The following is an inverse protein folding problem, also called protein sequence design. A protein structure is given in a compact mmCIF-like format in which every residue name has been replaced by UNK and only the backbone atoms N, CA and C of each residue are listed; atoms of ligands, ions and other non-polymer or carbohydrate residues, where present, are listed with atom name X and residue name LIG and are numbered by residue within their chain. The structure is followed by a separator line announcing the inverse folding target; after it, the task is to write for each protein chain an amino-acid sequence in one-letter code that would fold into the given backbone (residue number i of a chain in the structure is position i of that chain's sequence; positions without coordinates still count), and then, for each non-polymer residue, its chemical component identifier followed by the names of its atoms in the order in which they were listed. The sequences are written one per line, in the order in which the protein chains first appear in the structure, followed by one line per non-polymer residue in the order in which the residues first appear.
data_IF_251384269077
#
_entry.id   IF_251384269077
#
_cell.length_a   1.000
_cell.length_b   1.000
_cell.length_c   1.000
_cell.angle_alpha   90.00
_cell.angle_beta   90.00
_cell.angle_gamma   90.00
#
_symmetry.space_group_name_H-M   'P 1'
#
loop_
_entity.id
_entity.type
_entity.pdbx_description
1 polymer ?
#
# COMPACT_ATOMS: atom_id res chain seq x y z
N UNK A 1 3.06 25.55 25.67
CA UNK A 1 1.61 24.82 24.96
C UNK A 1 1.83 23.66 25.10
N UNK A 2 0.70 22.83 26.02
CA UNK A 2 0.12 21.53 25.75
C UNK A 2 0.44 20.87 24.60
N UNK A 3 0.68 19.75 24.53
CA UNK A 3 0.87 18.81 23.23
C UNK A 3 -0.39 18.22 22.89
N UNK A 4 -0.60 18.05 21.53
CA UNK A 4 -1.76 17.75 21.07
C UNK A 4 -1.38 16.13 21.15
N UNK A 5 -2.32 15.52 21.13
CA UNK A 5 -2.21 13.56 21.74
C UNK A 5 -3.45 13.13 20.12
N UNK A 6 -2.27 12.54 19.27
CA UNK A 6 -3.09 12.21 18.10
C UNK A 6 -2.32 10.52 18.15
N UNK A 7 -3.90 10.26 17.96
CA UNK A 7 -4.13 8.44 18.03
C UNK A 7 -3.93 7.96 17.01
N UNK A 8 -2.91 7.04 16.25
CA UNK A 8 -3.04 6.50 14.89
C UNK A 8 -3.53 5.02 15.32
N UNK A 9 -4.45 4.92 14.64
CA UNK A 9 -4.99 3.29 14.87
C UNK A 9 -5.13 2.59 13.78
N UNK A 10 -4.45 1.19 13.91
CA UNK A 10 -4.21 0.25 12.87
C UNK A 10 -4.24 -1.04 13.44
N UNK A 11 -4.63 -2.36 12.29
CA UNK A 11 -4.58 -3.33 12.95
C UNK A 11 -4.08 -4.24 11.65
N UNK A 12 -3.87 -4.08 10.80
CA UNK A 12 -3.55 -5.03 9.47
C UNK A 12 -1.92 -4.74 9.15
N UNK A 13 -1.25 -5.38 8.46
CA UNK A 13 -0.07 -5.37 7.78
C UNK A 13 0.09 -4.42 6.65
N UNK A 14 -0.93 -4.35 5.60
CA UNK A 14 -1.00 -3.25 4.73
C UNK A 14 -1.01 -1.68 5.48
N UNK A 15 -2.29 -1.65 6.54
CA UNK A 15 -2.42 -0.48 6.51
C UNK A 15 -1.43 -0.05 8.00
N UNK A 16 0.35 -0.68 8.89
CA UNK A 16 0.94 -0.70 9.70
C UNK A 16 2.07 -0.30 8.70
N UNK A 17 2.14 -1.20 7.68
CA UNK A 17 3.35 -0.27 6.25
C UNK A 17 3.09 1.24 6.41
N UNK A 18 1.82 2.15 5.91
CA UNK A 18 1.36 3.25 5.65
C UNK A 18 0.89 4.32 6.64
N UNK A 19 1.10 3.25 7.73
CA UNK A 19 0.69 4.16 9.54
C UNK A 19 2.24 4.61 9.55
N UNK A 20 3.10 3.61 9.67
CA UNK A 20 4.42 3.50 10.37
C UNK A 20 5.18 4.65 10.45
N UNK A 21 4.89 5.54 9.27
CA UNK A 21 5.84 6.20 8.88
C UNK A 21 5.41 7.98 9.02
N UNK A 22 3.77 7.46 9.23
CA UNK A 22 3.14 8.77 9.93
C UNK A 22 3.20 8.80 11.44
N UNK A 23 3.32 7.98 12.35
CA UNK A 23 3.54 7.69 13.59
C UNK A 23 5.00 7.99 14.02
N UNK A 24 6.01 8.11 13.13
CA UNK A 24 6.89 8.46 13.30
C UNK A 24 7.54 10.26 13.07
N UNK A 25 6.39 10.56 11.76
CA UNK A 25 6.19 12.12 11.84
C UNK A 25 6.20 12.54 12.97
N UNK A 26 4.28 12.11 13.58
CA UNK A 26 3.51 12.88 14.37
C UNK A 26 4.83 12.94 15.61
N UNK A 27 5.73 11.89 16.10
CA UNK A 27 6.50 11.46 16.74
C UNK A 27 7.84 12.66 17.21
N UNK A 28 7.96 13.17 15.67
CA UNK A 28 9.00 14.12 15.43
C UNK A 28 8.59 15.58 15.91
N UNK A 29 7.57 15.79 15.33
CA UNK A 29 6.68 17.56 15.89
C UNK A 29 6.63 17.81 17.66
N UNK A 30 7.37 18.82 17.67
CA UNK A 30 6.96 19.48 19.10
C UNK A 30 6.08 19.03 19.76
N UNK A 31 5.23 19.54 19.03
CA UNK A 31 3.88 20.04 19.33
C UNK A 31 3.26 19.15 19.61
N UNK A 32 2.99 17.58 19.30
CA UNK A 32 2.38 16.18 18.75
C UNK A 32 3.06 15.76 20.07
N UNK A 33 2.19 14.87 20.72
CA UNK A 33 2.32 13.45 21.73
C UNK A 33 1.73 12.22 20.62
N UNK A 34 2.52 11.59 19.86
CA UNK A 34 1.82 10.20 19.09
C UNK A 34 1.48 9.57 19.43
N UNK A 35 0.78 8.72 19.86
CA UNK A 35 0.16 7.78 20.35
C UNK A 35 -0.07 7.12 18.98
N UNK A 36 0.16 5.24 19.36
CA UNK A 36 0.06 4.44 18.77
C UNK A 36 -1.25 3.32 19.46
N UNK A 37 -2.30 2.71 18.84
CA UNK A 37 -3.23 1.71 19.13
C UNK A 37 -3.53 0.98 17.95
N UNK A 38 -3.05 -0.13 18.58
CA UNK A 38 -3.14 -1.03 17.55
C UNK A 38 -4.41 -2.42 17.83
N UNK A 39 -5.35 -2.68 16.69
CA UNK A 39 -6.03 -3.54 17.29
C UNK A 39 -5.64 -5.13 16.58
N UNK A 40 -3.88 -5.68 16.32
CA UNK A 40 -3.71 -6.77 16.18
C UNK A 40 -4.81 -7.55 15.52
N UNK A 41 -5.48 -7.58 14.46
CA UNK A 41 -6.66 -7.90 13.36
C UNK A 41 -5.73 -9.85 13.14
N UNK A 42 -4.45 -9.24 12.25
CA UNK A 42 -3.51 -9.71 11.89
C UNK A 42 -1.99 -10.17 12.55
N UNK A 43 -1.73 -10.57 13.49
CA UNK A 43 -0.91 -10.12 14.92
C UNK A 43 0.65 -10.75 14.42
N UNK A 44 0.74 -12.03 13.57
CA UNK A 44 2.22 -12.11 13.27
C UNK A 44 2.96 -11.11 12.46
N UNK A 45 1.76 -11.10 11.39
CA UNK A 45 2.07 -9.97 10.43
C UNK A 45 2.41 -8.02 10.54
N UNK A 46 1.87 -8.22 11.71
CA UNK A 46 1.42 -7.01 12.26
C UNK A 46 3.27 -5.97 13.21
N UNK A 47 3.49 -7.48 14.12
CA UNK A 47 4.12 -7.37 14.67
C UNK A 47 5.18 -7.21 13.82
N UNK A 48 5.78 -8.11 12.60
CA UNK A 48 7.19 -7.99 11.70
C UNK A 48 7.38 -6.28 11.44
N UNK A 49 6.06 -5.75 11.01
CA UNK A 49 6.15 -4.35 10.33
C UNK A 49 6.50 -3.20 11.37
N UNK A 50 5.94 -3.58 12.72
CA UNK A 50 5.92 -2.45 13.93
C UNK A 50 7.68 -2.89 14.17
N UNK A 51 8.29 -4.27 14.18
CA UNK A 51 9.72 -4.35 14.31
C UNK A 51 10.48 -3.47 13.43
N UNK A 52 10.14 -3.84 11.96
CA UNK A 52 10.95 -2.95 11.18
C UNK A 52 11.24 -1.66 11.46
N UNK A 53 9.83 -0.85 11.58
CA UNK A 53 9.60 0.64 11.75
C UNK A 53 10.43 1.25 13.20
N UNK A 54 11.06 -0.18 13.67
CA UNK A 54 10.94 0.56 15.38
C UNK A 54 9.51 1.07 15.88
N UNK A 55 8.65 0.35 16.44
CA UNK A 55 7.59 1.55 16.52
C UNK A 55 6.72 0.10 17.82
N UNK A 56 6.70 0.73 19.14
CA UNK A 56 6.08 0.46 20.33
C UNK A 56 4.15 0.92 20.17
N UNK A 57 3.36 0.04 20.16
CA UNK A 57 1.99 0.28 20.92
C UNK A 57 1.62 1.02 22.26
N UNK A 58 1.08 1.87 22.40
CA UNK A 58 0.86 2.36 23.85
C UNK A 58 -0.93 1.67 24.05
N UNK A 59 -1.18 1.23 23.15
CA UNK A 59 -2.51 0.19 23.02
C UNK A 59 -2.05 -0.88 22.06
N UNK A 60 -2.95 -2.21 22.79
CA UNK A 60 -2.67 -3.11 21.43
C UNK A 60 -3.91 -4.23 22.23
N UNK A 61 -5.16 -3.97 21.44
CA UNK A 61 -6.43 -4.30 22.01
C UNK A 61 -6.34 -6.04 21.84
N UNK A 62 -5.44 -6.34 20.93
CA UNK A 62 -5.43 -7.85 20.89
C UNK A 62 -6.21 -9.07 20.50
N UNK A 63 -7.11 -8.31 19.28
CA UNK A 63 -8.76 -8.90 18.99
C UNK A 63 -8.66 -9.85 18.32
N UNK A 64 -7.58 -10.57 17.91
CA UNK A 64 -6.90 -11.74 17.19
C UNK A 64 -8.05 -13.04 17.63
N UNK A 65 -9.08 -13.67 16.92
CA UNK A 65 -9.38 -15.24 17.60
C UNK A 65 -9.54 -15.99 16.15
N UNK A 66 -9.16 -17.14 15.93
CA UNK A 66 -9.78 -18.26 15.05
C UNK A 66 -10.98 -18.21 14.25
N UNK A 67 -11.22 -18.25 12.73
CA UNK A 67 -12.30 -18.16 12.58
C UNK A 67 -13.34 -16.96 12.96
N UNK A 68 -12.83 -15.66 13.36
CA UNK A 68 -13.16 -14.43 13.02
C UNK A 68 -14.39 -14.15 11.71
N UNK A 69 -15.51 -13.47 12.56
CA UNK A 69 -16.44 -13.24 11.05
C UNK A 69 -16.42 -11.67 11.44
N UNK A 70 -16.82 -10.80 10.32
CA UNK A 70 -16.77 -9.36 10.10
C UNK A 70 -17.42 -8.83 11.42
N UNK A 71 -18.77 -9.14 12.03
CA UNK A 71 -19.05 -8.53 13.17
C UNK A 71 -18.39 -8.54 14.63
N UNK A 72 -17.78 -10.10 14.55
CA UNK A 72 -16.73 -10.39 15.61
C UNK A 72 -15.75 -9.08 15.65
N UNK A 73 -14.99 -8.99 14.65
CA UNK A 73 -13.81 -8.21 14.39
C UNK A 73 -14.46 -7.17 14.75
N UNK A 74 -15.64 -5.90 14.03
CA UNK A 74 -15.65 -5.18 14.28
C UNK A 74 -16.31 -4.55 16.29
N UNK A 75 -17.14 -5.68 16.37
CA UNK A 75 -17.25 -5.92 18.02
C UNK A 75 -16.54 -5.60 19.19
N UNK A 76 -15.25 -6.64 18.78
CA UNK A 76 -14.06 -6.43 19.73
C UNK A 76 -13.43 -5.36 19.39
N UNK A 77 -13.83 -4.68 18.15
CA UNK A 77 -12.49 -3.43 18.06
C UNK A 77 -13.44 -2.32 18.40
N UNK A 78 -14.53 -2.32 18.05
CA UNK A 78 -15.62 -1.05 19.17
C UNK A 78 -15.19 -0.94 20.26
N UNK A 79 -15.53 -1.96 21.27
CA UNK A 79 -15.35 -2.13 22.89
C UNK A 79 -13.89 -1.82 23.43
N UNK A 80 -12.70 -2.27 22.76
CA UNK A 80 -11.28 -1.85 22.89
C UNK A 80 -11.34 -0.48 22.22
N UNK A 81 -11.30 0.02 21.38
CA UNK A 81 -11.45 1.15 21.39
C UNK A 81 -12.14 2.50 22.32
N UNK A 82 -13.19 1.87 22.73
CA UNK A 82 -13.84 2.69 23.86
C UNK A 82 -12.77 2.62 25.12
N UNK A 83 -12.02 1.60 25.43
CA UNK A 83 -11.11 1.19 27.01
C UNK A 83 -9.93 2.41 26.42
N UNK A 84 -9.38 2.43 25.23
CA UNK A 84 -8.55 2.88 25.03
C UNK A 84 -8.70 4.54 24.74
N UNK A 85 -9.31 4.87 24.24
CA UNK A 85 -9.91 6.58 23.83
C UNK A 85 -10.10 6.85 25.73
N UNK A 86 -11.02 6.39 26.17
CA UNK A 86 -10.83 6.91 27.95
C UNK A 86 -9.34 6.96 28.21
N UNK A 87 -8.71 5.80 28.05
CA UNK A 87 -7.38 5.88 29.09
C UNK A 87 -6.15 7.10 28.51
N UNK A 88 -6.02 7.23 26.85
CA UNK A 88 -5.13 7.81 26.24
C UNK A 88 -5.83 8.97 25.88
N UNK A 89 -7.19 9.64 26.10
CA UNK A 89 -7.57 10.86 25.85
C UNK A 89 -6.91 11.67 24.69
N UNK A 90 -6.91 11.07 23.39
CA UNK A 90 -6.81 11.88 22.36
C UNK A 90 -7.89 13.07 21.93
N UNK A 91 -6.73 13.96 21.56
CA UNK A 91 -7.68 15.19 20.47
C UNK A 91 -7.74 14.54 19.21
N UNK A 92 -7.62 13.70 18.26
CA UNK A 92 -7.78 13.59 17.68
C UNK A 92 -7.36 11.62 17.04
N UNK A 93 -8.14 10.83 16.77
CA UNK A 93 -7.62 10.15 16.03
C UNK A 93 -7.51 9.58 14.47
N UNK A 94 -6.63 9.08 14.02
CA UNK A 94 -6.18 8.89 12.64
C UNK A 94 -6.95 7.12 12.61
N UNK A 95 -7.15 7.19 11.40
CA UNK A 95 -7.62 5.73 10.62
C UNK A 95 -7.31 5.50 9.29
N UNK A 96 -6.71 4.33 8.85
CA UNK A 96 -6.46 4.49 7.25
C UNK A 96 -7.04 3.55 6.44
N UNK A 97 -7.33 4.00 5.47
CA UNK A 97 -7.84 3.16 4.54
C UNK A 97 -9.94 2.61 4.74
N UNK A 98 -9.62 1.05 4.55
CA UNK A 98 -10.75 0.79 4.57
C UNK A 98 -10.95 -0.56 5.40
N UNK A 99 -10.29 -0.92 6.78
CA UNK A 99 -10.80 -1.77 7.01
C UNK A 99 -11.62 -1.88 7.87
N UNK A 100 -12.14 -2.86 8.82
CA UNK A 100 -12.93 -3.14 9.77
C UNK A 100 -12.49 -2.71 11.07
N UNK A 101 -11.07 -2.05 11.28
CA UNK A 101 -10.36 -1.55 12.34
C UNK A 101 -11.07 -0.34 11.54
N UNK A 102 -10.91 0.35 10.76
CA UNK A 102 -10.69 1.72 10.16
C UNK A 102 -12.16 1.95 10.60
N UNK A 103 -13.09 1.63 10.12
CA UNK A 103 -14.88 1.92 10.23
C UNK A 103 -15.19 1.71 11.89
N UNK A 104 -14.51 0.49 13.10
CA UNK A 104 -14.79 0.56 14.46
C UNK A 104 -13.74 1.31 15.22
N UNK A 105 -12.69 2.16 14.35
CA UNK A 105 -12.19 2.72 15.45
C UNK A 105 -12.72 4.55 14.92
N UNK A 106 -13.03 5.01 14.19
CA UNK A 106 -13.99 5.99 13.44
C UNK A 106 -15.11 5.99 14.14
N UNK A 107 -15.72 4.77 14.23
CA UNK A 107 -17.27 5.14 14.81
C UNK A 107 -16.98 5.33 16.60
N UNK A 108 -16.33 4.74 17.05
CA UNK A 108 -15.76 4.92 18.50
C UNK A 108 -15.29 6.42 19.01
N UNK A 109 -14.66 6.73 18.06
CA UNK A 109 -14.17 8.17 17.82
C UNK A 109 -15.40 8.71 18.26
N UNK A 110 -16.29 8.79 17.00
CA UNK A 110 -17.57 10.36 17.02
C UNK A 110 -18.26 9.23 18.29
N UNK A 111 -18.32 8.32 18.85
CA UNK A 111 -19.23 8.13 20.51
C UNK A 111 -18.70 9.14 21.34
N UNK A 112 -17.36 9.40 21.21
CA UNK A 112 -16.32 10.24 22.50
C UNK A 112 -16.29 11.44 22.11
N UNK A 113 -17.31 11.85 21.11
CA UNK A 113 -16.76 13.74 20.40
C UNK A 113 -15.47 13.69 20.30
N UNK A 114 -14.46 12.79 19.69
CA UNK A 114 -13.20 12.58 19.47
C UNK A 114 -12.67 12.86 17.60
N UNK A 115 -12.70 14.02 17.31
CA UNK A 115 -12.50 14.39 15.88
C UNK A 115 -11.54 13.33 15.13
N UNK A 116 -11.55 12.83 13.49
CA UNK A 116 -11.51 11.64 13.12
C UNK A 116 -10.93 12.04 11.74
N UNK A 117 -9.61 12.05 11.70
CA UNK A 117 -8.82 11.94 10.20
C UNK A 117 -8.55 10.41 9.75
N UNK A 118 -8.81 10.82 8.37
CA UNK A 118 -9.24 9.51 7.42
C UNK A 118 -7.77 9.64 6.43
N UNK A 119 -7.09 8.71 6.44
CA UNK A 119 -5.80 8.46 6.07
C UNK A 119 -6.38 7.72 4.55
N UNK A 120 -5.55 8.05 3.71
CA UNK A 120 -6.12 7.25 2.31
C UNK A 120 -7.35 7.16 2.02
N UNK A 121 -7.92 8.86 2.04
CA UNK A 121 -9.66 9.05 2.02
C UNK A 121 -10.06 9.22 0.87
N UNK A 122 -10.79 8.72 0.32
CA UNK A 122 -11.51 9.39 -1.03
C UNK A 122 -11.64 8.15 -2.23
N UNK A 123 -11.11 6.62 -2.44
CA UNK A 123 -11.11 5.63 -2.62
C UNK A 123 -12.26 5.35 -2.99
N UNK A 124 -12.62 5.15 -4.16
CA UNK A 124 -14.14 4.44 -4.74
C UNK A 124 -14.08 3.37 -5.65
N UNK A 125 -15.28 2.44 -5.37
CA UNK A 125 -15.39 1.51 -7.09
C UNK A 125 -16.79 1.77 -7.24
N UNK A 126 -17.57 2.48 -6.23
CA UNK A 126 -19.12 2.36 -6.63
C UNK A 126 -19.75 1.22 -6.61
N UNK A 127 -19.68 0.31 -6.12
CA UNK A 127 -20.17 -1.07 -5.82
C UNK A 127 -20.00 -1.38 -4.54
N UNK A 128 -20.97 -1.42 -4.01
CA UNK A 128 -20.82 -1.70 -2.24
C UNK A 128 -20.51 -3.07 -2.17
N UNK A 129 -20.86 -4.10 -2.91
CA UNK A 129 -20.14 -5.35 -2.63
C UNK A 129 -18.59 -5.58 -3.39
N UNK A 130 -17.97 -4.81 -3.84
CA UNK A 130 -17.00 -4.74 -4.88
C UNK A 130 -15.50 -3.84 -4.54
N UNK A 131 -14.72 -4.07 -3.59
CA UNK A 131 -14.58 -4.79 -2.69
C UNK A 131 -15.68 -4.82 -1.47
N UNK A 132 -15.47 -6.07 -1.15
CA UNK A 132 -16.78 -6.05 0.02
C UNK A 132 -15.50 -6.90 1.38
N UNK A 133 -16.05 -6.53 2.33
CA UNK A 133 -16.70 -4.95 2.62
C UNK A 133 -16.31 -3.62 2.42
N UNK A 134 -15.14 -3.66 1.90
CA UNK A 134 -14.30 -2.37 1.96
C UNK A 134 -14.87 -1.06 1.79
N UNK A 135 -15.51 -1.08 0.34
CA UNK A 135 -16.25 0.14 -0.28
C UNK A 135 -17.39 0.95 0.74
N UNK A 136 -17.59 -0.17 1.69
CA UNK A 136 -18.99 0.32 2.65
C UNK A 136 -17.99 1.08 3.89
N UNK A 137 -16.67 0.43 4.19
CA UNK A 137 -16.01 1.46 5.31
C UNK A 137 -15.96 2.51 5.00
N UNK A 138 -15.27 2.37 3.24
CA UNK A 138 -15.15 3.84 2.95
C UNK A 138 -16.45 5.06 3.15
N UNK A 139 -17.33 4.44 2.89
CA UNK A 139 -18.60 5.42 2.56
C UNK A 139 -18.65 5.66 4.26
N UNK A 140 -18.89 4.51 4.82
CA UNK A 140 -19.51 4.67 6.55
C UNK A 140 -18.22 5.97 7.29
N UNK A 141 -16.60 5.43 7.15
CA UNK A 141 -15.74 6.64 7.72
C UNK A 141 -15.64 7.44 7.13
N UNK A 142 -15.87 8.26 5.55
CA UNK A 142 -16.31 9.08 5.07
C UNK A 142 -17.45 10.15 6.04
N UNK A 143 -18.60 9.51 6.29
CA UNK A 143 -19.76 10.34 6.78
C UNK A 143 -19.45 10.79 8.07
N UNK A 144 -17.89 10.21 9.10
CA UNK A 144 -18.38 10.08 9.79
C UNK A 144 -16.30 10.99 10.34
N UNK A 145 -15.66 11.40 9.77
CA UNK A 145 -14.25 11.74 9.52
C UNK A 145 -14.63 13.19 9.30
N UNK A 146 -13.35 13.97 10.47
CA UNK A 146 -13.60 15.74 9.71
C UNK A 146 -12.53 16.10 9.34
N UNK A 147 -11.27 15.37 8.97
CA UNK A 147 -9.98 15.38 7.88
C UNK A 147 -10.08 14.65 6.76
N UNK A 148 -9.40 14.77 6.04
CA UNK A 148 -9.47 13.83 4.58
C UNK A 148 -8.21 13.78 3.79
N UNK A 149 -7.40 12.72 4.15
CA UNK A 149 -6.07 13.04 3.41
C UNK A 149 -6.01 11.86 2.23
N UNK A 150 -6.80 12.84 1.27
CA UNK A 150 -6.61 11.90 -0.04
C UNK A 150 -5.07 11.78 -0.84
N UNK A 151 -4.57 10.36 -1.20
CA UNK A 151 -3.68 10.46 -1.87
C UNK A 151 -3.44 11.27 -3.50
N UNK A 152 -4.56 11.21 -4.42
CA UNK A 152 -5.06 11.97 -5.04
C UNK A 152 -5.73 13.22 -5.25
N UNK A 153 -5.57 13.51 -6.34
CA UNK A 153 -6.82 14.48 -6.90
C UNK A 153 -8.48 13.43 -7.04
N UNK A 154 -7.73 12.80 -7.72
CA UNK A 154 -9.55 11.73 -8.03
C UNK A 154 -9.89 11.75 -6.79
N UNK A 155 -8.86 11.23 -6.17
CA UNK A 155 -10.05 10.76 -4.75
C UNK A 155 -10.60 11.62 -3.60
N UNK A 156 -9.74 13.48 -4.19
CA UNK A 156 -10.62 14.07 -3.21
C UNK A 156 -11.84 14.87 -4.26
N UNK A 157 -11.75 14.37 -5.52
CA UNK A 157 -12.89 14.26 -6.51
C UNK A 157 -14.30 13.80 -6.39
N UNK A 158 -13.74 12.13 -5.79
CA UNK A 158 -15.06 11.35 -5.39
C UNK A 158 -15.67 11.82 -4.22
N UNK A 159 -14.59 12.50 -3.02
CA UNK A 159 -15.63 12.78 -2.13
C UNK A 159 -16.51 14.30 -2.26
N UNK A 160 -15.88 14.95 -3.21
CA UNK A 160 -16.59 16.23 -3.54
C UNK A 160 -18.20 15.77 -4.02
N UNK A 161 -17.88 14.71 -4.65
CA UNK A 161 -18.96 14.29 -5.26
C UNK A 161 -20.14 13.85 -4.50
N UNK A 162 -19.45 13.35 -3.25
CA UNK A 162 -20.45 12.80 -1.59
C UNK A 162 -20.65 14.38 -0.81
N UNK A 163 -20.29 15.69 -1.73
CA UNK A 163 -21.05 16.23 -0.70
C UNK A 163 -19.81 17.05 0.53
N UNK A 164 -18.92 16.29 0.23
CA UNK A 164 -17.71 16.94 1.68
C UNK A 164 -17.04 17.43 0.80
N UNK A 165 -17.16 18.61 1.38
CA UNK A 165 -16.51 20.26 0.80
C UNK A 165 -15.35 20.56 2.09
N UNK A 166 -15.47 20.17 3.44
CA UNK A 166 -14.25 20.73 4.09
C UNK A 166 -13.03 19.24 4.71
N UNK A 167 -12.30 19.97 4.98
CA UNK A 167 -11.24 19.19 5.69
C UNK A 167 -10.57 18.28 4.61
N UNK A 168 -10.45 18.70 3.19
CA UNK A 168 -9.63 17.87 2.40
C UNK A 168 -8.38 18.61 2.15
N UNK A 169 -7.95 17.46 2.06
CA UNK A 169 -6.00 17.66 1.91
C UNK A 169 -5.49 16.58 0.71
N UNK A 170 -4.97 17.10 -0.41
CA UNK A 170 -3.91 15.93 -1.35
C UNK A 170 -2.89 16.02 -0.64
N UNK A 171 -2.30 14.71 0.08
CA UNK A 171 -1.19 14.36 0.41
C UNK A 171 -0.44 13.68 -0.61
N UNK A 172 -0.92 13.06 -1.18
CA UNK A 172 0.34 12.05 -1.55
C UNK A 172 -0.11 10.95 -0.65
N UNK A 173 0.19 9.56 -1.33
CA UNK A 173 0.32 8.10 -0.31
C UNK A 173 1.32 7.86 0.71
N UNK A 174 0.80 7.47 1.94
CA UNK A 174 2.06 7.43 2.91
C UNK A 174 3.26 6.20 2.64
N UNK A 175 2.59 5.12 2.02
CA UNK A 175 2.84 4.50 1.09
C UNK A 175 4.36 4.78 0.90
N UNK A 176 4.66 5.82 -0.27
CA UNK A 176 6.04 6.31 -0.57
C UNK A 176 6.93 7.29 0.49
N UNK A 177 6.20 7.39 1.20
CA UNK A 177 7.11 7.63 2.82
C UNK A 177 7.57 6.42 3.49
N UNK A 178 6.83 5.58 3.48
CA UNK A 178 7.85 4.02 4.08
C UNK A 178 8.74 3.43 3.33
N UNK A 179 9.00 3.48 2.05
CA UNK A 179 9.93 3.65 1.11
C UNK A 179 11.48 4.13 1.86
N UNK A 180 11.52 5.64 1.86
CA UNK A 180 12.68 5.85 2.49
C UNK A 180 12.65 5.27 3.98
N UNK A 181 11.80 4.74 4.43
CA UNK A 181 12.85 3.93 5.89
C UNK A 181 12.94 2.69 5.57
N UNK A 182 12.20 1.54 4.48
CA UNK A 182 12.63 0.31 4.43
C UNK A 182 13.62 -0.05 3.42
N UNK A 183 13.47 1.03 1.96
CA UNK A 183 14.58 0.78 1.26
C UNK A 183 16.26 1.58 1.95
N UNK A 184 17.21 0.51 1.53
CA UNK A 184 18.34 0.22 1.68
C UNK A 184 19.33 0.17 0.91
N UNK A 185 20.85 0.87 1.28
CA UNK A 185 21.35 0.25 0.25
C UNK A 185 22.73 -0.85 0.16
N UNK A 186 22.70 -0.98 1.45
CA UNK A 186 23.26 -2.22 2.10
C UNK A 186 22.38 -3.14 3.00
N UNK A 187 21.04 -3.05 2.49
CA UNK A 187 19.85 -4.38 2.66
C UNK A 187 20.60 -5.90 2.72
N UNK A 188 20.28 -6.64 3.64
CA UNK A 188 20.91 -8.09 3.34
C UNK A 188 19.44 -8.81 3.05
N UNK A 189 19.32 -9.51 2.16
CA UNK A 189 18.03 -10.45 2.23
C UNK A 189 18.03 -11.50 3.15
N UNK A 190 16.70 -11.94 3.55
CA UNK A 190 17.17 -13.19 4.69
C UNK A 190 16.61 -14.55 3.06
N UNK A 191 16.38 -13.85 2.10
CA UNK A 191 16.68 -15.39 1.10
C UNK A 191 17.94 -15.03 0.74
N UNK A 192 18.73 -16.00 1.06
CA UNK A 192 20.01 -15.99 0.23
C UNK A 192 19.92 -16.11 -0.99
N UNK A 193 19.31 -16.38 -2.20
CA UNK A 193 19.27 -16.14 -3.42
C UNK A 193 18.79 -15.08 -4.29
N UNK A 194 18.59 -13.64 -2.90
CA UNK A 194 18.37 -12.39 -3.56
C UNK A 194 20.08 -11.61 -3.26
N UNK A 195 20.73 -12.37 -2.37
CA UNK A 195 22.33 -11.49 -1.65
C UNK A 195 22.69 -12.05 -3.70
N UNK A 196 22.83 -13.31 -3.98
CA UNK A 196 23.44 -14.10 -4.83
C UNK A 196 23.19 -13.17 -6.12
N UNK A 197 22.18 -12.40 -6.72
CA UNK A 197 21.52 -12.10 -7.81
C UNK A 197 22.46 -11.05 -8.19
N UNK A 198 23.25 -11.09 -9.68
CA UNK A 198 23.69 -9.95 -10.71
C UNK A 198 22.89 -8.82 -10.61
N UNK A 199 22.25 -7.96 -10.05
CA UNK A 199 21.79 -6.68 -10.58
C UNK A 199 22.35 -5.84 -11.48
N UNK A 200 23.43 -5.92 -11.78
CA UNK A 200 24.12 -5.72 -13.46
C UNK A 200 23.15 -5.84 -14.60
N UNK A 201 22.08 -7.17 -14.31
CA UNK A 201 21.22 -7.97 -15.27
C UNK A 201 19.92 -7.32 -14.79
N UNK A 202 19.33 -7.42 -15.60
CA UNK A 202 17.54 -6.93 -16.01
C UNK A 202 17.04 -8.14 -15.34
N UNK A 203 17.20 -7.78 -13.83
CA UNK A 203 16.18 -8.31 -12.57
C UNK A 203 14.62 -7.82 -12.72
N UNK A 204 13.73 -8.89 -13.33
CA UNK A 204 12.00 -8.41 -13.32
C UNK A 204 11.92 -9.04 -12.26
N UNK A 205 11.03 -8.54 -11.23
CA UNK A 205 10.19 -8.69 -10.08
C UNK A 205 8.83 -8.69 -10.92
N UNK A 206 8.50 -10.07 -10.60
CA UNK A 206 6.79 -11.02 -10.57
C UNK A 206 6.03 -11.08 -9.54
N UNK A 207 4.78 -10.25 -9.82
CA UNK A 207 3.56 -11.13 -8.35
C UNK A 207 2.76 -11.71 -9.30
N UNK A 208 1.63 -12.48 -9.14
CA UNK A 208 0.50 -12.69 -10.11
C UNK A 208 -0.25 -13.78 -9.14
N UNK A 209 -1.24 -13.35 -8.43
CA UNK A 209 -2.04 -14.00 -7.75
C UNK A 209 -3.19 -13.60 -7.39
N UNK A 210 -3.68 -12.47 -8.08
CA UNK A 210 -5.31 -11.99 -8.05
C UNK A 210 -6.40 -13.37 -8.73
N UNK A 211 -7.57 -13.64 -7.98
CA UNK A 211 -8.31 -14.52 -8.23
C UNK A 211 -8.70 -14.40 -9.62
N UNK A 212 -9.13 -13.16 -10.00
CA UNK A 212 -9.44 -12.81 -11.52
C UNK A 212 -8.57 -13.24 -12.84
N UNK A 213 -7.70 -14.25 -12.36
CA UNK A 213 -6.35 -14.32 -13.04
C UNK A 213 -6.70 -15.64 -12.90
N UNK A 214 -7.34 -16.50 -12.14
CA UNK A 214 -7.18 -17.94 -12.40
C UNK A 214 -7.52 -18.56 -13.38
N UNK A 215 -7.33 -20.13 -13.85
CA UNK A 215 -7.12 -20.07 -15.41
C UNK A 215 -6.35 -19.92 -16.46
N UNK A 216 -7.53 -20.24 -17.41
CA UNK A 216 -6.62 -19.31 -19.01
C UNK A 216 -5.84 -18.26 -18.64
N UNK A 217 -6.53 -17.31 -18.21
CA UNK A 217 -5.70 -15.63 -17.45
C UNK A 217 -4.27 -15.96 -17.39
N UNK A 218 -4.11 -17.00 -15.98
CA UNK A 218 -2.96 -17.32 -15.11
C UNK A 218 -1.61 -18.33 -16.51
N UNK A 219 -2.27 -19.37 -17.08
CA UNK A 219 -1.40 -20.10 -18.09
C UNK A 219 -1.06 -19.05 -18.92
N UNK A 220 -1.84 -18.48 -19.76
CA UNK A 220 -1.07 -17.36 -21.20
C UNK A 220 0.10 -16.70 -20.02
N UNK A 221 -0.34 -16.04 -18.76
CA UNK A 221 0.83 -14.67 -17.89
C UNK A 221 1.87 -15.91 -17.96
N UNK A 222 1.59 -16.94 -16.95
CA UNK A 222 2.75 -17.73 -16.74
C UNK A 222 4.02 -18.16 -18.48
N UNK A 223 3.14 -18.59 -18.93
CA UNK A 223 4.27 -19.18 -20.35
C UNK A 223 4.46 -17.89 -21.00
N UNK A 224 3.79 -16.56 -21.24
CA UNK A 224 4.89 -15.46 -21.35
C UNK A 224 5.99 -15.33 -20.87
N UNK A 225 5.93 -14.60 -19.41
CA UNK A 225 6.81 -15.09 -18.50
C UNK A 225 8.08 -16.10 -18.83
N UNK A 226 7.55 -17.34 -19.16
CA UNK A 226 8.66 -17.83 -19.61
C UNK A 226 9.58 -17.65 -20.53
N UNK A 227 8.35 -17.51 -21.89
CA UNK A 227 8.86 -17.17 -23.03
C UNK A 227 9.57 -15.73 -22.75
N UNK A 228 9.67 -14.67 -22.01
CA UNK A 228 9.98 -13.52 -21.95
C UNK A 228 11.95 -14.10 -21.23
N UNK A 229 11.96 -14.62 -20.26
CA UNK A 229 13.08 -15.14 -20.04
C UNK A 229 14.15 -15.88 -20.71
N UNK A 230 13.18 -16.73 -21.69
CA UNK A 230 14.11 -17.87 -22.55
C UNK A 230 14.65 -16.81 -23.73
N UNK A 231 13.57 -15.65 -24.23
CA UNK A 231 14.26 -14.95 -25.04
C UNK A 231 15.51 -13.70 -24.94
N UNK A 232 15.18 -13.62 -23.76
CA UNK A 232 16.41 -12.41 -23.44
C UNK A 232 17.71 -12.70 -22.18
N UNK A 233 18.76 -13.09 -22.95
CA UNK A 233 19.73 -13.74 -21.87
C UNK A 233 19.92 -12.97 -20.91
N UNK A 234 20.01 -11.70 -20.84
CA UNK A 234 20.43 -10.53 -19.96
C UNK A 234 19.12 -10.63 -18.74
N UNK A 235 18.50 -11.44 -19.11
CA UNK A 235 17.09 -11.13 -18.03
C UNK A 235 16.91 -12.09 -16.52
N UNK A 236 16.64 -12.15 -15.52
CA UNK A 236 16.41 -12.92 -14.78
C UNK A 236 14.71 -12.37 -13.71
N UNK A 237 14.14 -13.18 -13.89
CA UNK A 237 12.64 -13.50 -13.31
C UNK A 237 12.76 -13.66 -11.88
N UNK A 238 12.38 -13.34 -11.00
CA UNK A 238 12.20 -12.93 -10.11
C UNK A 238 10.85 -13.38 -9.32
N UNK A 239 10.04 -14.68 -8.84
CA UNK A 239 8.86 -14.63 -8.30
C UNK A 239 8.48 -14.86 -7.25
N UNK A 240 8.33 -14.30 -6.20
CA UNK A 240 7.64 -14.37 -4.81
C UNK A 240 6.39 -15.00 -4.99
N UNK A 241 6.81 -16.18 -5.14
CA UNK A 241 5.07 -17.16 -5.48
C UNK A 241 4.12 -16.82 -4.19
N UNK A 242 2.83 -16.43 -4.15
CA UNK A 242 1.87 -16.19 -3.28
C UNK A 242 1.79 -18.02 -2.56
N UNK A 243 0.82 -18.03 -1.61
CA UNK A 243 1.03 -19.60 -0.63
C UNK A 243 -0.46 -20.08 -1.04
N UNK A 244 -1.23 -19.46 -1.89
CA UNK A 244 -2.48 -20.02 -2.80
C UNK A 244 -2.06 -21.15 -3.47
N UNK A 245 -2.84 -22.87 -3.40
CA UNK A 245 -1.91 -23.37 -4.06
C UNK A 245 -2.47 -23.46 -5.50
N UNK A 246 -3.31 -22.90 -6.26
CA UNK A 246 -3.26 -22.45 -7.46
C UNK A 246 -2.47 -21.89 -8.52
N UNK A 247 -1.66 -20.98 -6.96
CA UNK A 247 -0.82 -20.04 -7.88
C UNK A 247 0.06 -20.65 -7.72
N UNK A 248 0.85 -21.65 -6.97
CA UNK A 248 2.03 -22.01 -6.52
C UNK A 248 1.94 -23.81 -7.66
N UNK A 249 0.48 -24.03 -7.78
CA UNK A 249 0.82 -25.15 -9.02
C UNK A 249 0.72 -24.53 -10.35
N UNK A 250 0.41 -23.56 -10.90
CA UNK A 250 1.08 -23.12 -12.26
C UNK A 250 2.13 -22.64 -12.41
N UNK A 251 2.69 -22.06 -10.90
CA UNK A 251 4.27 -21.84 -11.28
C UNK A 251 4.82 -22.51 -11.56
N UNK A 252 4.98 -23.41 -10.54
CA UNK A 252 5.45 -24.99 -10.90
C UNK A 252 5.41 -25.15 -11.89
N UNK A 253 3.90 -25.63 -12.95
CA UNK A 253 3.71 -26.25 -13.94
C UNK A 253 4.51 -25.35 -15.39
N UNK A 254 4.33 -23.94 -14.67
CA UNK A 254 4.82 -23.45 -16.39
C UNK A 254 6.41 -22.78 -16.25
N UNK A 255 6.81 -22.51 -14.97
CA UNK A 255 7.42 -21.92 -14.87
C UNK A 255 9.18 -22.26 -14.24
N UNK A 256 8.95 -23.81 -13.50
CA UNK A 256 9.96 -24.52 -12.87
C UNK A 256 10.78 -24.70 -13.75
N UNK A 257 12.30 -24.91 -13.58
CA UNK A 257 13.30 -25.59 -14.62
C UNK A 257 13.53 -24.69 -15.63
N UNK A 258 12.97 -23.24 -15.90
CA UNK A 258 13.44 -22.64 -16.74
C UNK A 258 14.76 -21.54 -16.28
N UNK A 259 15.62 -21.98 -17.24
CA UNK A 259 16.65 -20.84 -17.17
C UNK A 259 16.37 -19.58 -17.01
N UNK A 260 17.39 -19.09 -15.43
CA UNK A 260 17.23 -17.44 -14.82
C UNK A 260 15.52 -17.54 -14.31
N UNK A 261 14.65 -18.40 -14.40
CA UNK A 261 13.52 -18.07 -13.43
C UNK A 261 13.55 -18.50 -12.27
N UNK A 262 13.27 -17.92 -11.26
CA UNK A 262 13.52 -18.10 -9.53
C UNK A 262 12.56 -18.02 -8.99
N UNK A 263 11.30 -18.80 -8.90
CA UNK A 263 10.72 -18.99 -7.70
C UNK A 263 10.98 -19.34 -6.15
N UNK A 264 10.40 -18.10 -5.64
CA UNK A 264 10.90 -18.17 -3.99
C UNK A 264 9.77 -17.81 -3.71
N UNK A 265 9.73 -18.45 -1.67
CA UNK A 265 8.54 -17.92 -0.93
C UNK A 265 8.31 -16.49 -1.03
N UNK A 266 7.76 -16.41 -0.62
CA UNK A 266 6.46 -14.83 -0.29
C UNK A 266 7.53 -14.03 0.60
N UNK A 267 8.10 -12.65 -0.12
CA UNK A 267 8.93 -11.81 0.86
C UNK A 267 7.92 -11.38 2.03
N UNK A 268 8.89 -10.79 2.94
CA UNK A 268 8.56 -9.27 4.01
C UNK A 268 8.21 -8.20 3.08
N UNK A 269 7.76 -7.31 3.72
CA UNK A 269 7.38 -5.85 3.23
C UNK A 269 8.75 -5.41 3.02
N UNK A 270 9.45 -5.29 3.79
CA UNK A 270 11.01 -4.27 3.40
C UNK A 270 11.94 -5.39 2.91
N UNK A 271 12.09 -6.51 2.14
CA UNK A 271 12.78 -7.75 1.13
C UNK A 271 12.03 -6.98 0.10
N UNK A 272 10.50 -7.03 -0.26
CA UNK A 272 10.12 -6.47 -0.91
C UNK A 272 10.34 -5.34 -1.30
N UNK A 273 10.74 -4.04 -0.81
CA UNK A 273 10.78 -2.79 -0.82
C UNK A 273 12.07 -2.60 -1.37
N UNK A 274 13.08 -3.56 -0.53
CA UNK A 274 14.71 -3.40 -1.55
C UNK A 274 14.65 -4.60 -2.55
N UNK A 275 14.21 -5.62 -2.92
CA UNK A 275 14.06 -6.26 -4.01
C UNK A 275 13.46 -5.23 -5.31
N UNK A 276 12.41 -4.51 -5.15
CA UNK A 276 11.94 -3.55 -6.17
C UNK A 276 12.98 -2.28 -6.65
N UNK A 277 13.51 -1.91 -5.12
CA UNK A 277 14.44 -0.93 -5.38
C UNK A 277 15.69 -1.28 -6.19
N UNK A 278 15.94 -2.52 -6.30
CA UNK A 278 16.74 -3.48 -6.88
C UNK A 278 16.69 -4.12 -8.64
N UNK A 279 15.23 -4.23 -8.80
CA UNK A 279 15.13 -4.74 -9.93
C UNK A 279 15.23 -3.89 -10.93
N UNK A 280 15.14 -4.30 -12.30
CA UNK A 280 14.87 -3.36 -13.57
C UNK A 280 13.05 -2.86 -13.71
N UNK A 281 12.26 -3.74 -14.01
CA UNK A 281 11.08 -3.67 -13.91
C UNK A 281 9.92 -4.48 -13.37
N UNK A 282 8.62 -4.24 -12.98
CA UNK A 282 8.15 -4.72 -11.94
C UNK A 282 6.30 -5.23 -13.25
N UNK A 283 6.44 -6.90 -12.94
CA UNK A 283 5.29 -7.52 -14.04
C UNK A 283 4.64 -7.89 -12.86
N UNK A 284 2.61 -6.89 -12.80
CA UNK A 284 2.75 -7.27 -11.41
C UNK A 284 0.85 -7.37 -11.26
N UNK A 285 0.23 -8.19 -10.87
CA UNK A 285 -1.35 -7.96 -10.75
C UNK A 285 -1.51 -7.15 -9.46
N UNK A 286 -0.75 -7.25 -8.55
CA UNK A 286 -0.64 -6.04 -7.17
C UNK A 286 -1.15 -4.90 -7.22
N UNK A 287 -2.26 -3.81 -6.67
CA UNK A 287 -2.56 -2.70 -6.85
C UNK A 287 -1.65 -1.71 -6.02
N UNK A 288 -0.93 -1.90 -5.17
CA UNK A 288 0.36 -1.76 -4.22
C UNK A 288 1.36 -1.19 -4.78
N UNK A 289 1.95 -2.32 -5.89
CA UNK A 289 3.15 -2.59 -6.58
C UNK A 289 2.71 -1.09 -8.05
N UNK A 290 2.14 -1.06 -8.10
CA UNK A 290 1.71 0.14 -9.10
C UNK A 290 1.69 1.73 -8.22
N UNK A 291 1.60 1.54 -6.95
CA UNK A 291 2.16 2.65 -6.62
C UNK A 291 3.50 2.71 -6.09
N UNK A 292 3.71 2.03 -5.28
CA UNK A 292 5.33 1.82 -4.74
C UNK A 292 6.68 1.68 -5.79
N UNK A 293 6.37 0.96 -6.54
CA UNK A 293 7.56 1.02 -8.06
C UNK A 293 8.27 1.84 -8.86
N UNK A 294 6.86 2.93 -9.14
CA UNK A 294 7.30 3.97 -9.75
C UNK A 294 7.89 4.82 -8.93
N UNK A 295 7.47 5.18 -8.18
CA UNK A 295 8.36 6.45 -6.62
C UNK A 295 9.81 5.76 -6.78
N UNK A 296 9.93 4.24 -6.85
CA UNK A 296 11.54 3.82 -7.36
C UNK A 296 12.54 3.75 -8.41
N UNK A 297 11.56 4.56 -9.05
CA UNK A 297 11.75 4.91 -11.22
C UNK A 297 11.60 3.19 -11.73
N UNK A 298 10.66 2.47 -11.31
CA UNK A 298 10.21 1.18 -11.76
C UNK A 298 9.60 1.25 -12.95
N UNK A 299 9.88 1.09 -13.88
CA UNK A 299 8.33 0.85 -15.03
C UNK A 299 7.61 -0.38 -14.15
N UNK A 300 6.15 -0.35 -14.74
CA UNK A 300 5.37 -1.45 -14.42
C UNK A 300 4.63 -2.25 -14.93
N UNK A 301 4.65 -3.15 -15.39
CA UNK A 301 3.24 -3.85 -16.45
C UNK A 301 2.28 -4.53 -15.39
N UNK A 302 1.17 -4.11 -16.08
CA UNK A 302 -0.12 -4.67 -14.89
C UNK A 302 -0.32 -5.50 -15.86
N UNK A 303 -0.52 -7.00 -14.96
CA UNK A 303 -1.16 -8.16 -16.01
C UNK A 303 -2.73 -8.35 -15.42
N UNK A 304 -3.30 -7.27 -15.84
CA UNK A 304 -5.06 -7.40 -15.66
C UNK A 304 -5.09 -6.59 -16.90
N UNK A 305 -6.82 -7.13 -17.07
CA UNK A 305 -8.07 -6.02 -18.18
C UNK A 305 -7.94 -5.06 -18.21
N UNK A 306 -8.25 -4.76 -15.97
CA UNK A 306 -8.68 -3.13 -15.73
C UNK A 306 -7.60 -2.75 -14.24
N UNK A 307 -7.80 -1.91 -14.26
CA UNK A 307 -6.83 -1.33 -12.65
C UNK A 307 -7.92 -0.45 -11.87
N UNK A 308 -7.92 -0.55 -11.19
CA UNK A 308 -8.57 0.53 -10.18
C UNK A 308 -7.33 2.07 -9.87
N UNK A 309 -6.51 1.72 -10.26
CA UNK A 309 -5.39 2.92 -10.12
C UNK A 309 -5.00 3.84 -11.50
N UNK A 310 -5.69 4.09 -12.11
CA UNK A 310 -6.17 5.34 -13.19
C UNK A 310 -4.89 6.30 -13.51
N UNK A 311 -5.32 6.88 -12.48
CA UNK A 311 -3.93 7.90 -12.42
C UNK A 311 -2.85 7.31 -12.76
N UNK A 312 -1.70 6.12 -12.14
CA UNK A 312 -0.75 6.08 -12.73
C UNK A 312 -0.48 5.23 -14.56
N UNK A 313 -1.69 4.96 -14.74
CA UNK A 313 -1.52 4.68 -16.25
C UNK A 313 -1.54 5.88 -16.71
N UNK A 314 -2.10 7.46 -16.73
CA UNK A 314 -2.78 8.25 -17.10
C UNK A 314 -1.16 9.31 -17.04
N UNK A 315 -0.17 8.86 -16.23
CA UNK A 315 1.24 9.72 -15.32
C UNK A 315 2.01 8.83 -16.75
N UNK A 316 1.76 7.76 -17.03
CA UNK A 316 3.02 6.50 -17.95
C UNK A 316 3.74 6.02 -17.27
N UNK A 317 3.53 5.81 -16.05
CA UNK A 317 4.69 5.20 -14.93
C UNK A 317 3.93 3.64 -14.76
N UNK A 318 2.85 3.34 -15.44
CA UNK A 318 2.36 2.09 -15.29
C UNK A 318 1.60 1.72 -16.65
N UNK A 319 1.95 0.67 -17.12
CA UNK A 319 0.87 0.22 -18.43
C UNK A 319 0.26 -0.96 -18.03
N UNK A 320 -1.10 -1.10 -18.92
CA UNK A 320 -1.48 -2.42 -18.37
C UNK A 320 -1.47 -3.11 -20.14
N UNK A 321 -0.75 -4.34 -19.25
CA UNK A 321 -0.51 -5.28 -20.34
C UNK A 321 -1.43 -6.24 -20.96
N UNK A 322 -2.82 -6.20 -19.95
CA UNK A 322 -4.05 -7.39 -20.21
C UNK A 322 -3.15 -8.58 -19.71
N UNK A 323 -3.91 -9.72 -20.03
CA UNK A 323 -3.57 -11.30 -19.26
C UNK A 323 -3.56 -12.22 -20.58
N UNK A 324 -3.66 -11.87 -22.18
CA UNK A 324 -3.62 -12.52 -23.49
C UNK A 324 -1.73 -12.51 -23.48
N UNK A 325 -0.97 -13.82 -24.09
CA UNK A 325 -0.47 -13.75 -24.02
C UNK A 325 0.58 -13.31 -24.84
N UNK A 326 0.24 -12.89 -26.06
CA UNK A 326 0.95 -12.47 -27.11
C UNK A 326 1.12 -10.92 -26.46
N UNK A 327 0.26 -10.13 -25.86
CA UNK A 327 0.15 -9.03 -25.21
C UNK A 327 1.25 -8.67 -24.29
N UNK A 328 1.67 -9.62 -23.29
CA UNK A 328 2.08 -9.77 -21.96
C UNK A 328 3.68 -9.98 -22.78
N UNK A 329 3.94 -10.69 -23.38
CA UNK A 329 5.16 -11.15 -24.27
C UNK A 329 5.57 -10.15 -25.03
N UNK A 330 5.01 -9.30 -25.49
CA UNK A 330 5.29 -8.46 -26.62
C UNK A 330 5.71 -7.07 -26.21
N UNK A 331 4.75 -6.55 -24.73
CA UNK A 331 5.38 -5.10 -24.10
C UNK A 331 6.05 -5.99 -22.78
N UNK A 332 6.40 -7.12 -22.77
CA UNK A 332 7.26 -7.56 -21.89
C UNK A 332 9.12 -6.92 -22.96
N UNK A 333 9.06 -8.09 -23.88
CA UNK A 333 10.11 -7.51 -25.02
C UNK A 333 10.24 -6.25 -24.98
N UNK A 334 9.40 -5.40 -25.40
CA UNK A 334 9.40 -3.97 -25.28
C UNK A 334 10.34 -2.98 -24.60
N UNK A 335 10.00 -4.05 -23.20
CA UNK A 335 10.41 -2.26 -22.10
C UNK A 335 12.15 -2.72 -22.04
N UNK A 336 12.28 -4.46 -22.12
CA UNK A 336 13.56 -4.92 -21.90
C UNK A 336 14.50 -4.66 -22.86
N UNK A 337 14.00 -4.43 -24.30
CA UNK A 337 14.87 -4.12 -25.73
C UNK A 337 14.77 -2.89 -25.63
N UNK A 338 13.74 -1.94 -25.26
CA UNK A 338 13.76 -0.79 -25.82
C UNK A 338 14.16 0.36 -25.04
N UNK A 339 15.21 1.04 -24.93
CA UNK A 339 15.65 1.90 -23.99
C UNK A 339 14.78 3.04 -23.41
N UNK A 340 14.11 3.56 -24.66
CA UNK A 340 13.65 4.45 -25.10
C UNK A 340 12.40 3.96 -24.14
N UNK A 341 11.54 3.39 -24.45
CA UNK A 341 9.88 2.65 -24.12
C UNK A 341 10.38 2.59 -22.20
N UNK A 342 11.40 2.39 -21.82
CA UNK A 342 11.54 1.85 -20.36
C UNK A 342 11.85 3.33 -20.10
N UNK A 343 12.71 4.60 -20.28
CA UNK A 343 13.26 5.59 -20.02
C UNK A 343 11.74 6.85 -20.11
N UNK A 344 10.97 6.40 -20.50
CA UNK A 344 9.70 6.95 -20.62
C UNK A 344 8.72 6.63 -19.54
N UNK A 345 8.73 5.76 -19.03
CA UNK A 345 7.70 4.77 -17.84
C UNK A 345 8.83 4.95 -16.72
N UNK A 346 10.13 4.96 -16.75
CA UNK A 346 11.29 5.09 -15.18
C UNK A 346 11.12 6.64 -14.82
N UNK A 347 11.18 7.93 -15.64
CA UNK A 347 11.18 8.94 -15.46
C UNK A 347 9.69 10.23 -15.46
N UNK A 348 9.05 9.22 -15.66
CA UNK A 348 7.53 9.71 -15.49
C UNK A 348 7.07 9.86 -14.31
N UNK A 349 6.62 11.21 -13.83
CA UNK A 349 5.92 11.65 -12.30
C UNK A 349 5.06 10.72 -12.14
N UNK A 350 5.51 9.72 -11.22
CA UNK A 350 4.36 9.70 -9.59
C UNK A 350 3.52 10.21 -9.36
N UNK A 351 1.99 9.53 -9.30
CA UNK A 351 1.30 10.17 -9.24
C UNK A 351 0.66 10.30 -7.31
N UNK A 352 0.93 9.03 -7.16
CA UNK A 352 0.31 8.72 -5.43
C UNK A 352 1.56 9.49 -4.66
N UNK A 353 3.02 10.48 -5.07
CA UNK A 353 3.72 11.34 -3.94
C UNK A 353 5.12 11.35 -4.32
N UNK A 354 5.24 12.32 -3.25
CA UNK A 354 6.70 11.99 -3.46
C UNK A 354 7.35 11.98 -2.41
N UNK A 355 7.00 11.27 -1.47
CA UNK A 355 7.48 10.62 0.33
C UNK A 355 7.72 11.79 1.14
N UNK A 356 6.34 12.78 1.24
CA UNK A 356 6.20 13.60 2.22
C UNK A 356 4.70 13.94 2.10
N UNK A 357 4.00 12.72 2.12
CA UNK A 357 2.70 12.68 2.77
C UNK A 357 2.41 13.03 3.69
N UNK A 358 3.22 12.17 4.67
CA UNK A 358 3.36 12.37 6.34
C UNK A 358 3.56 13.67 6.93
N UNK A 359 4.61 14.49 6.39
CA UNK A 359 4.60 16.29 6.60
C UNK A 359 3.04 16.57 6.37
N UNK A 360 2.75 16.34 5.15
CA UNK A 360 1.65 17.01 5.17
C UNK A 360 0.62 16.71 6.16
N UNK A 361 0.21 16.05 6.11
CA UNK A 361 -0.78 14.71 7.41
C UNK A 361 -0.48 16.03 8.57
N UNK A 362 0.68 15.90 8.82
CA UNK A 362 1.03 16.26 10.72
C UNK A 362 0.79 18.36 10.44
N UNK A 363 1.19 18.44 9.09
CA UNK A 363 1.05 19.93 9.12
C UNK A 363 -0.80 20.69 8.71
N UNK A 364 -1.27 19.40 8.20
CA UNK A 364 -2.40 19.69 7.77
C UNK A 364 -3.44 19.72 9.65
N UNK A 365 -2.79 18.40 10.21
CA UNK A 365 -3.25 18.44 11.80
C UNK A 365 -3.38 19.63 12.44
N UNK A 366 -1.91 20.22 12.76
CA UNK A 366 -1.33 21.62 13.22
C UNK A 366 -2.18 22.62 12.95
N UNK A 367 -2.33 22.72 11.09
CA UNK A 367 -3.17 24.03 10.90
C UNK A 367 -4.51 23.89 11.68
N UNK A 368 -5.47 22.52 11.51
CA UNK A 368 -6.65 22.11 11.89
C UNK A 368 -6.67 23.02 13.49
N UNK A 369 -5.96 22.92 14.50
CA UNK A 369 -5.84 23.13 15.75
C UNK A 369 -5.27 23.78 16.09
N UNK A 370 -5.26 25.29 15.01
CA UNK A 370 -4.55 26.43 15.09
C UNK A 370 -2.73 26.45 15.51
N UNK A 371 -2.51 25.71 15.85
CA UNK A 371 -1.20 25.53 15.73
C UNK A 371 -0.47 26.36 14.63
N UNK A 372 -0.66 26.00 13.44
CA UNK A 372 -0.08 26.78 12.22
C UNK A 372 -0.92 27.27 11.27
N UNK A 373 -0.22 29.02 10.84
CA UNK A 373 -0.99 29.55 10.36
C UNK A 373 -1.73 29.91 9.01
N UNK A 374 -1.05 28.99 8.44
CA UNK A 374 -0.94 28.62 6.85
C UNK A 374 -1.78 26.95 6.43
N UNK A 375 -2.40 26.82 5.60
CA UNK A 375 -2.83 26.07 5.67
C UNK A 375 -2.12 24.95 4.43
N UNK A 376 -1.50 24.02 4.64
CA UNK A 376 -0.49 23.04 4.32
C UNK A 376 -0.57 23.09 2.30
N UNK A 377 0.28 23.40 1.57
CA UNK A 377 -0.18 23.20 0.14
C UNK A 377 -0.77 21.56 -0.22
N UNK A 378 -1.17 21.39 -1.10
CA UNK A 378 -1.58 20.22 -1.70
C UNK A 378 -0.37 19.32 -2.43
N UNK A 379 -0.15 18.02 -2.53
CA UNK A 379 0.27 17.32 -3.48
C UNK A 379 0.06 17.82 -4.74
N UNK A 380 0.76 18.03 -5.66
CA UNK A 380 0.46 18.35 -6.87
C UNK A 380 1.35 17.85 -7.96
N UNK A 381 0.76 16.56 -8.36
CA UNK A 381 1.83 15.36 -9.27
C UNK A 381 1.80 16.33 -10.96
#
# INVERSE_FOLDING_TARGET
MEKLRIMSVFGTRPEAIKMAPLVKELASRDEIESLCCVTAQHREMLDSVMEVFDLKADCDLDIMTPRQTLSTITSKCLLGMDDAIEQLKPDMILVHGDTSTTFAGALSAFYHKVPVGHVEAGLRTYDKYSPFPEEMNRKLVTAIADLYFCPTKNNRENLLKESVTEGLFITGNTVIDALKTTVRKDYRFTTELLNELDYSRKVVLVTCHRRENYGQPMENIMTALRDIALQNEDCELVYPVHLSPVVRENAQKFLAGTPRVHLIDPLSADEMHNLMARCYMVMTDSGGLQEEAPALGKPVLVMRKETERPEAVAAGTVKLCGVEYDDVLRMGNELLRSREAYDAMAHAVNPYGDGHACARIADAILWNFGRRRERPADFNA
#
